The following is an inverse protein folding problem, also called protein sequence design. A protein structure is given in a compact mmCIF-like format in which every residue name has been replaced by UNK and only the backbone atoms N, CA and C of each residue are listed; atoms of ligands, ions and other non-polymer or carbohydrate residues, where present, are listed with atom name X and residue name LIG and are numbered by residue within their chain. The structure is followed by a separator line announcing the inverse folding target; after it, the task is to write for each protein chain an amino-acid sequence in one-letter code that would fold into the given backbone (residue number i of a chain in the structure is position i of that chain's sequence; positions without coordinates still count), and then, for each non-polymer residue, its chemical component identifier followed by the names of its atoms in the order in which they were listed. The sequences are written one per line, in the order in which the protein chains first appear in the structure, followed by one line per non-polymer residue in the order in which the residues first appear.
data_IF_796704466735
#
_entry.id   IF_796704466735
#
_cell.length_a   1.000
_cell.length_b   1.000
_cell.length_c   1.000
_cell.angle_alpha   90.00
_cell.angle_beta   90.00
_cell.angle_gamma   90.00
#
_symmetry.space_group_name_H-M   'P 1'
#
loop_
_entity.id
_entity.type
_entity.pdbx_description
1 polymer ?
#
# COMPACT_ATOMS: atom_id res chain seq x y z
N UNK A 1 -14.77 20.10 -11.11
CA UNK A 1 -15.18 19.51 -9.41
C UNK A 1 -15.40 17.83 -9.46
N UNK A 2 -14.56 17.59 -9.48
CA UNK A 2 -15.30 15.69 -9.24
C UNK A 2 -14.20 15.62 -8.14
N UNK A 3 -15.58 15.24 -6.82
CA UNK A 3 -15.24 14.64 -5.74
C UNK A 3 -15.22 13.33 -5.86
N UNK A 4 -14.23 12.88 -5.09
CA UNK A 4 -13.78 11.65 -5.34
C UNK A 4 -14.62 11.47 -3.40
N UNK A 5 -15.69 10.95 -3.77
CA UNK A 5 -15.96 9.60 -2.88
C UNK A 5 -15.35 9.06 -2.12
N UNK A 6 -15.09 8.99 -0.68
CA UNK A 6 -15.27 8.33 0.36
C UNK A 6 -14.04 7.11 0.41
N UNK A 7 -13.13 7.10 0.43
CA UNK A 7 -11.70 5.91 0.77
C UNK A 7 -11.99 6.34 2.34
N UNK A 8 -13.35 5.89 2.78
CA UNK A 8 -13.33 5.11 4.38
C UNK A 8 -14.97 4.92 4.56
N UNK A 9 -14.53 3.60 5.69
CA UNK A 9 -15.78 2.89 6.49
C UNK A 9 -16.95 2.74 5.83
N UNK A 10 -17.13 1.42 5.76
CA UNK A 10 -18.12 0.71 5.61
C UNK A 10 -18.28 -1.22 6.45
N UNK A 11 -18.32 -0.53 7.96
CA UNK A 11 -18.59 -1.65 8.60
C UNK A 11 -20.02 -1.61 8.24
N UNK A 12 -20.48 -2.96 8.03
CA UNK A 12 -21.51 -3.48 7.98
C UNK A 12 -21.87 -4.94 8.11
N UNK A 13 -21.93 -5.45 9.14
CA UNK A 13 -21.76 -6.97 9.88
C UNK A 13 -22.01 -7.68 8.58
N UNK A 14 -21.16 -8.86 9.15
CA UNK A 14 -21.61 -10.28 8.51
C UNK A 14 -20.36 -10.94 7.40
N UNK A 15 -19.99 -9.68 6.10
CA UNK A 15 -19.11 -10.26 5.10
C UNK A 15 -18.01 -9.53 5.35
N UNK A 16 -16.57 -9.72 5.51
CA UNK A 16 -15.25 -8.79 5.27
C UNK A 16 -15.48 -9.01 4.02
N UNK A 17 -15.59 -7.91 3.00
CA UNK A 17 -14.98 -8.00 1.59
C UNK A 17 -13.50 -7.88 1.66
N UNK A 18 -12.86 -9.11 0.96
CA UNK A 18 -11.61 -9.74 1.36
C UNK A 18 -10.63 -8.70 0.27
N UNK A 19 -11.02 -8.01 -0.53
CA UNK A 19 -10.76 -7.18 -1.36
C UNK A 19 -10.15 -5.80 -0.54
N UNK A 20 -11.06 -5.47 0.20
CA UNK A 20 -10.74 -4.44 0.70
C UNK A 20 -8.79 -4.28 2.00
N UNK A 21 -8.09 -3.26 1.52
CA UNK A 21 -7.12 -2.65 1.98
C UNK A 21 -7.61 -2.51 3.71
N UNK A 22 -6.86 -3.80 4.77
CA UNK A 22 -6.83 -2.84 6.13
C UNK A 22 -6.06 -2.01 6.42
N UNK A 23 -6.33 -0.80 7.02
CA UNK A 23 -5.76 0.52 7.53
C UNK A 23 -5.14 0.75 8.85
N UNK A 24 -4.66 1.64 9.73
CA UNK A 24 -4.67 2.00 10.76
C UNK A 24 -4.53 3.21 10.61
N UNK A 25 -4.39 4.20 9.17
CA UNK A 25 -4.75 5.38 9.44
C UNK A 25 -5.83 5.78 7.96
N UNK A 26 -5.87 7.36 8.69
CA UNK A 26 -6.75 7.52 7.59
C UNK A 26 -6.08 9.25 6.41
N UNK A 27 -5.00 9.38 6.88
CA UNK A 27 -4.27 10.26 6.40
C UNK A 27 -4.31 9.84 4.98
N UNK A 28 -4.71 11.67 4.24
CA UNK A 28 -4.78 11.27 2.57
C UNK A 28 -3.84 12.59 2.39
N UNK A 29 -2.94 12.40 1.20
CA UNK A 29 -2.15 12.98 0.13
C UNK A 29 -2.24 12.80 -1.26
N UNK A 30 -2.32 13.89 -1.90
CA UNK A 30 -1.98 13.57 -2.96
C UNK A 30 -1.21 12.31 -3.82
N UNK A 31 0.28 12.65 -3.18
CA UNK A 31 0.95 11.67 -3.27
C UNK A 31 1.16 10.75 -3.10
N UNK A 32 0.42 10.19 -2.04
CA UNK A 32 0.23 8.77 -1.49
C UNK A 32 -1.12 8.16 -2.49
N UNK A 33 -1.83 8.86 -2.64
CA UNK A 33 -2.80 8.77 -3.42
C UNK A 33 -2.71 8.07 -5.05
N UNK A 34 -1.44 8.83 -5.75
CA UNK A 34 -0.54 8.52 -6.53
C UNK A 34 0.68 7.50 -6.69
N UNK A 35 0.65 6.92 -5.95
CA UNK A 35 1.25 5.96 -5.03
C UNK A 35 0.29 4.69 -4.99
N UNK A 36 -0.12 4.61 -4.12
CA UNK A 36 -1.56 3.26 -4.28
C UNK A 36 -2.02 3.43 -5.79
N UNK A 37 -2.27 4.26 -6.53
CA UNK A 37 -2.82 4.00 -8.02
C UNK A 37 -1.61 3.33 -9.11
N UNK A 38 -0.52 3.75 -8.42
CA UNK A 38 0.60 2.81 -9.15
C UNK A 38 1.20 1.59 -8.63
N UNK A 39 0.79 1.25 -7.64
CA UNK A 39 0.81 -0.04 -6.77
C UNK A 39 -0.66 -0.98 -7.61
N UNK A 40 -1.74 -0.14 -7.54
CA UNK A 40 -3.17 -1.44 -7.39
C UNK A 40 -2.86 -1.59 -9.07
N UNK A 41 -2.34 -0.56 -9.81
CA UNK A 41 -2.07 -1.16 -11.39
C UNK A 41 -1.27 -2.30 -11.70
N UNK A 42 -0.63 -2.68 -10.54
CA UNK A 42 0.51 -3.99 -10.70
C UNK A 42 -0.18 -4.78 -10.86
N UNK A 43 -0.50 -6.30 -11.95
CA UNK A 43 -0.78 -7.33 -11.85
C UNK A 43 -0.37 -8.25 -10.50
N UNK A 44 -1.75 -9.06 -10.34
CA UNK A 44 -1.42 -9.80 -8.95
C UNK A 44 -1.40 -9.16 -7.96
N UNK A 45 -1.47 -8.17 -7.84
CA UNK A 45 -1.53 -7.16 -6.28
C UNK A 45 -2.79 -7.62 -5.68
N UNK A 46 -2.52 -7.93 -4.68
CA UNK A 46 -3.15 -8.56 -3.38
C UNK A 46 -3.43 -7.80 -1.56
N UNK A 47 -4.03 -7.57 -1.82
CA UNK A 47 -4.27 -6.65 0.01
C UNK A 47 -3.60 -7.20 0.97
N UNK A 48 -2.99 -6.78 1.69
CA UNK A 48 -2.09 -7.53 3.20
C UNK A 48 -2.85 -7.08 4.32
N UNK A 49 -2.54 -7.63 5.04
CA UNK A 49 -3.20 -7.65 6.77
C UNK A 49 -2.12 -6.75 7.29
N UNK A 50 -2.49 -5.73 7.95
CA UNK A 50 -1.90 -4.60 8.56
C UNK A 50 -0.73 -5.47 10.26
N UNK A 51 -1.38 -6.81 10.24
CA UNK A 51 -0.19 -7.34 11.21
C UNK A 51 0.95 -8.14 10.35
N UNK A 52 1.08 -8.00 9.23
CA UNK A 52 2.55 -8.01 8.37
C UNK A 52 3.65 -6.94 8.42
N UNK A 53 2.42 -5.70 8.81
CA UNK A 53 3.73 -4.09 8.28
C UNK A 53 4.55 -4.17 9.32
N UNK A 54 4.41 -5.02 10.72
CA UNK A 54 5.56 -5.08 11.34
C UNK A 54 7.15 -5.34 11.12
N UNK A 55 6.40 -6.54 10.07
CA UNK A 55 8.28 -6.80 9.62
C UNK A 55 8.83 -6.17 8.48
N UNK A 56 7.64 -5.04 7.92
CA UNK A 56 8.48 -4.13 6.82
C UNK A 56 9.81 -3.56 7.15
N UNK A 57 10.56 -3.19 6.11
CA UNK A 57 11.91 -2.13 6.47
C UNK A 57 11.60 -1.39 5.39
N UNK A 58 11.87 0.15 6.31
CA UNK A 58 12.11 1.41 5.02
C UNK A 58 12.71 1.19 3.65
N UNK A 59 12.25 1.48 2.50
CA UNK A 59 12.79 2.14 1.51
C UNK A 59 13.36 3.19 1.20
N UNK A 60 12.37 4.59 1.27
CA UNK A 60 12.02 5.28 1.27
C UNK A 60 11.14 6.35 1.72
N UNK A 61 11.23 7.33 1.49
CA UNK A 61 10.06 8.52 1.95
C UNK A 61 9.99 9.22 0.85
N UNK A 62 8.80 9.20 0.77
CA UNK A 62 7.75 10.42 -0.44
C UNK A 62 8.00 11.58 -0.22
N UNK A 63 7.52 12.45 -1.20
CA UNK A 63 7.21 14.02 -0.78
C UNK A 63 6.57 14.31 0.36
N UNK A 64 5.62 14.05 1.08
CA UNK A 64 4.85 14.21 2.16
C UNK A 64 5.78 13.69 3.32
N UNK A 65 6.37 13.03 3.78
CA UNK A 65 7.32 12.27 4.22
C UNK A 65 6.37 11.17 4.62
N UNK A 66 5.55 10.26 3.72
CA UNK A 66 4.98 8.86 3.84
C UNK A 66 6.32 7.85 3.54
N UNK A 67 6.17 6.95 4.55
CA UNK A 67 7.39 5.83 4.36
C UNK A 67 6.82 4.86 3.33
N UNK A 68 7.59 4.31 1.91
CA UNK A 68 7.39 3.33 1.83
C UNK A 68 8.11 2.05 1.55
N UNK A 69 7.89 1.20 2.43
CA UNK A 69 8.18 -0.43 3.12
C UNK A 69 8.38 -1.60 2.59
N UNK A 70 9.43 -2.29 2.41
CA UNK A 70 8.98 -3.91 1.87
C UNK A 70 9.30 -4.77 2.61
N UNK A 71 8.79 -5.94 2.42
CA UNK A 71 9.12 -7.44 2.76
C UNK A 71 8.85 -8.36 2.34
N UNK A 72 9.93 -9.40 2.49
CA UNK A 72 9.66 -10.23 1.51
C UNK A 72 9.45 -11.71 2.25
N UNK A 73 8.36 -12.33 1.89
CA UNK A 73 8.91 -13.97 2.88
C UNK A 73 7.47 -14.67 1.83
N UNK A 74 8.44 -15.45 1.49
CA UNK A 74 7.91 -16.47 0.25
C UNK A 74 7.03 -17.89 0.95
N UNK A 75 6.84 -17.70 2.53
CA UNK A 75 5.20 -18.46 2.75
C UNK A 75 3.92 -18.01 2.90
N UNK A 76 4.21 -16.79 2.82
CA UNK A 76 3.03 -15.20 3.05
C UNK A 76 2.56 -14.28 2.25
N UNK A 77 2.63 -14.58 0.83
CA UNK A 77 2.28 -14.08 -0.44
C UNK A 77 4.03 -13.05 -1.04
N UNK A 78 4.80 -14.36 -0.53
CA UNK A 78 6.16 -13.55 -1.73
C UNK A 78 6.46 -12.23 -1.37
N UNK A 79 6.61 -11.25 -2.52
CA UNK A 79 6.85 -9.47 -1.70
C UNK A 79 5.88 -8.60 -1.71
N UNK A 80 6.27 -8.03 -0.53
CA UNK A 80 5.11 -7.18 -0.03
C UNK A 80 5.96 -5.48 -0.32
N UNK A 81 4.64 -5.03 -0.08
CA UNK A 81 4.90 -3.57 -0.53
C UNK A 81 3.97 -2.56 0.50
N UNK A 82 4.08 -1.58 1.08
CA UNK A 82 3.37 -0.83 2.34
C UNK A 82 3.42 0.28 2.03
N UNK A 83 2.25 1.29 2.21
CA UNK A 83 2.81 2.74 2.58
C UNK A 83 2.36 3.24 3.78
N UNK A 84 2.76 4.15 4.47
CA UNK A 84 2.51 4.57 5.79
C UNK A 84 2.29 6.00 5.85
N UNK A 85 1.34 6.83 7.01
CA UNK A 85 1.75 8.02 7.20
C UNK A 85 3.20 8.74 7.98
N UNK A 86 3.15 10.05 7.65
CA UNK A 86 4.41 10.22 8.84
C UNK A 86 4.96 9.81 10.21
N UNK A 87 3.47 9.26 10.84
CA UNK A 87 3.36 8.93 11.98
C UNK A 87 3.96 7.90 12.29
N UNK A 88 3.53 6.74 10.93
CA UNK A 88 3.98 5.41 11.06
C UNK A 88 2.51 4.49 11.28
N UNK A 89 1.31 5.28 10.59
CA UNK A 89 0.10 4.38 10.35
C UNK A 89 -0.30 3.76 9.33
N UNK A 90 -0.69 2.66 8.93
CA UNK A 90 -0.48 2.31 8.23
C UNK A 90 -1.46 2.55 6.82
N UNK A 91 -1.35 3.04 5.84
CA UNK A 91 -2.20 3.40 4.89
C UNK A 91 -2.28 2.85 3.78
N UNK A 92 -1.25 1.65 3.41
CA UNK A 92 -1.81 0.80 1.92
C UNK A 92 -1.45 -0.61 1.99
N UNK A 93 -1.50 -1.69 2.14
CA UNK A 93 -0.32 -3.17 2.10
C UNK A 93 -1.01 -4.10 0.98
N UNK A 94 0.12 -4.22 0.23
CA UNK A 94 -0.34 -5.53 -0.91
C UNK A 94 1.08 -6.03 -0.95
N UNK A 95 0.93 -7.44 -1.77
CA UNK A 95 1.95 -8.31 -2.42
C UNK A 95 1.57 -8.84 -3.28
N UNK A 96 2.42 -9.98 -4.01
CA UNK A 96 2.26 -10.30 -5.45
C UNK A 96 3.31 -11.65 -5.62
N UNK A 97 2.70 -12.64 -5.40
CA UNK A 97 3.43 -14.07 -5.82
C UNK A 97 4.17 -14.38 -6.52
N UNK A 98 3.79 -13.30 -7.81
CA UNK A 98 4.53 -14.39 -9.37
C UNK A 98 5.42 -12.96 -9.67
N UNK A 99 4.45 -11.49 -10.15
CA UNK A 99 4.22 -10.42 -10.50
C UNK A 99 5.83 -9.38 -9.76
N UNK A 100 6.50 -10.03 -8.58
CA UNK A 100 7.57 -9.51 -8.74
C UNK A 100 8.80 -8.68 -8.99
N UNK A 101 8.76 -8.53 -10.33
CA UNK A 101 9.18 -7.36 -11.19
C UNK A 101 8.57 -6.42 -11.46
N UNK A 102 7.49 -6.51 -11.84
CA UNK A 102 6.33 -5.39 -11.84
C UNK A 102 6.13 -4.46 -10.62
N UNK A 103 6.45 -5.36 -9.51
CA UNK A 103 6.23 -4.53 -8.40
C UNK A 103 7.36 -3.59 -8.26
N UNK A 104 8.48 -4.56 -8.43
CA UNK A 104 10.05 -3.73 -8.25
C UNK A 104 9.83 -1.89 -9.17
N UNK A 105 9.25 -2.40 -10.49
CA UNK A 105 8.79 -1.24 -11.27
C UNK A 105 8.46 -0.46 -11.07
N UNK A 106 7.03 -0.60 -10.17
CA UNK A 106 6.27 0.13 -9.89
C UNK A 106 6.90 1.37 -8.68
N UNK A 107 7.66 0.04 -8.09
CA UNK A 107 8.45 0.42 -7.00
C UNK A 107 9.72 2.09 -7.19
N UNK A 108 10.26 1.18 -8.34
CA UNK A 108 10.85 2.52 -8.96
C UNK A 108 10.31 3.42 -9.25
N UNK A 109 9.28 3.52 -9.85
CA UNK A 109 8.71 4.62 -10.90
C UNK A 109 7.87 5.56 -9.75
N UNK A 110 7.56 5.17 -8.20
CA UNK A 110 7.36 5.90 -7.26
C UNK A 110 8.39 6.63 -6.74
N UNK A 111 9.42 5.86 -6.55
CA UNK A 111 10.58 6.69 -6.68
C UNK A 111 11.49 7.82 -6.80
N UNK A 112 10.97 7.56 -8.71
CA UNK A 112 11.77 8.27 -9.24
C UNK A 112 10.56 9.98 -9.29
N UNK A 113 9.00 9.63 -9.20
CA UNK A 113 8.06 10.51 -9.23
C UNK A 113 7.78 11.43 -8.36
N UNK A 114 7.82 10.87 -7.22
CA UNK A 114 7.15 11.07 -5.92
C UNK A 114 8.18 11.46 -4.44
N UNK A 115 9.83 11.07 -4.18
CA UNK A 115 10.84 11.66 -3.27
C UNK A 115 11.43 12.16 -4.09
#
# INVERSE_FOLDING_TARGET
MLSLINALGKATEGFVDVTAYETTSTYSSSTVEVAIAILDDVPGMTPCRTSLFKHSSLRFLLQDGSPLRTWTNRAVGGDHVFLADPNGGMLYGGFVWAHAQELRNAIDQIKTELT
#
